data_IF_956969776972
#
_entry.id   IF_956969776972
#
_cell.length_a   1.000
_cell.length_b   1.000
_cell.length_c   1.000
_cell.angle_alpha   90.00
_cell.angle_beta   90.00
_cell.angle_gamma   90.00
#
_symmetry.space_group_name_H-M   'P 1'
#
loop_
_entity.id
_entity.type
_entity.pdbx_description
1 polymer ?
#
# COMPACT_ATOMS: atom_id res chain seq x y z
N UNK A 1 -14.41 -65.12 1.09
CA UNK A 1 -14.12 -63.53 1.90
C UNK A 1 -13.30 -62.78 0.74
N UNK A 2 -14.47 -61.66 0.11
CA UNK A 2 -14.80 -61.31 -0.78
C UNK A 2 -13.74 -59.87 -0.51
N UNK A 3 -12.37 -59.73 -1.72
CA UNK A 3 -11.55 -58.27 -1.56
C UNK A 3 -12.87 -57.36 -1.79
N UNK A 4 -12.60 -56.14 -0.94
CA UNK A 4 -13.25 -54.97 -1.94
C UNK A 4 -12.36 -54.30 -2.34
N UNK A 5 -12.71 -54.31 -3.58
CA UNK A 5 -12.18 -53.04 -4.77
C UNK A 5 -12.70 -51.30 -3.44
N UNK A 6 -11.81 -50.27 -3.82
CA UNK A 6 -12.35 -49.27 -4.13
C UNK A 6 -11.57 -48.07 -4.04
N UNK A 7 -10.92 -47.49 -5.35
CA UNK A 7 -10.87 -45.99 -5.21
C UNK A 7 -8.98 -45.70 -5.21
N UNK A 8 -9.07 -44.85 -6.42
CA UNK A 8 -8.04 -44.23 -6.70
C UNK A 8 -8.61 -43.29 -5.83
N UNK A 9 -7.24 -42.55 -5.03
CA UNK A 9 -7.66 -41.11 -4.54
C UNK A 9 -6.88 -40.01 -5.20
N UNK A 10 -7.60 -39.39 -6.30
CA UNK A 10 -6.94 -38.34 -7.44
C UNK A 10 -7.66 -37.43 -6.30
N UNK A 11 -6.59 -36.46 -5.56
CA UNK A 11 -6.85 -35.07 -4.91
C UNK A 11 -6.77 -34.45 -5.96
N UNK A 12 -7.25 -33.43 -6.28
CA UNK A 12 -7.35 -32.14 -7.13
C UNK A 12 -6.01 -31.29 -6.97
N UNK A 13 -5.14 -31.10 -7.92
CA UNK A 13 -4.07 -30.44 -7.75
C UNK A 13 -4.15 -28.99 -8.92
N UNK A 14 -5.10 -28.47 -9.50
CA UNK A 14 -4.94 -27.68 -10.35
C UNK A 14 -5.00 -26.14 -10.17
N UNK A 15 -5.15 -25.55 -8.86
CA UNK A 15 -5.64 -24.14 -8.43
C UNK A 15 -4.98 -23.32 -8.04
N UNK A 16 -3.49 -24.12 -7.73
CA UNK A 16 -1.62 -23.43 -7.39
C UNK A 16 -1.51 -22.78 -8.14
N UNK A 17 -1.60 -23.20 -9.60
CA UNK A 17 -0.60 -22.52 -10.59
C UNK A 17 -1.36 -21.03 -10.73
N UNK A 18 -2.69 -21.07 -11.01
CA UNK A 18 -3.06 -19.66 -11.25
C UNK A 18 -2.67 -18.28 -10.23
N UNK A 19 -3.09 -18.75 -8.69
CA UNK A 19 -2.52 -18.08 -7.67
C UNK A 19 -1.47 -17.51 -7.73
N UNK A 20 -0.53 -18.37 -8.03
CA UNK A 20 0.91 -17.84 -8.19
C UNK A 20 1.40 -17.25 -9.48
N UNK A 21 0.69 -17.33 -10.26
CA UNK A 21 1.18 -16.51 -11.49
C UNK A 21 0.54 -15.42 -11.14
N UNK A 22 -0.97 -15.19 -11.31
CA UNK A 22 -1.61 -13.32 -10.44
C UNK A 22 -0.51 -13.28 -9.50
N UNK A 23 -0.17 -13.62 -8.51
CA UNK A 23 0.90 -12.65 -7.54
C UNK A 23 2.03 -12.51 -8.22
N UNK A 24 2.73 -13.22 -9.12
CA UNK A 24 4.14 -12.96 -9.99
C UNK A 24 3.74 -11.85 -10.96
N UNK A 25 2.48 -11.55 -11.56
CA UNK A 25 2.33 -10.70 -12.56
C UNK A 25 1.63 -9.36 -11.85
N UNK A 26 1.35 -9.28 -10.41
CA UNK A 26 1.22 -7.88 -9.62
C UNK A 26 2.61 -7.67 -8.97
N UNK A 27 3.60 -8.47 -8.74
CA UNK A 27 4.52 -8.11 -8.64
C UNK A 27 5.00 -7.53 -10.16
N UNK A 28 4.98 -8.06 -11.27
CA UNK A 28 5.74 -7.36 -12.14
C UNK A 28 5.54 -6.01 -12.20
N UNK A 29 3.99 -5.99 -12.88
CA UNK A 29 3.49 -4.65 -12.61
C UNK A 29 3.76 -3.65 -11.47
N UNK A 30 3.99 -3.91 -10.35
CA UNK A 30 4.66 -2.86 -9.22
C UNK A 30 6.04 -2.41 -9.76
N UNK A 31 7.07 -3.33 -10.54
CA UNK A 31 8.15 -3.31 -10.42
C UNK A 31 8.02 -2.08 -12.03
N UNK A 32 7.48 -2.51 -12.97
CA UNK A 32 7.20 -2.31 -14.23
C UNK A 32 7.10 -0.18 -13.92
N UNK A 33 5.61 -0.40 -13.07
CA UNK A 33 5.20 0.99 -12.37
C UNK A 33 6.36 2.03 -11.77
N UNK A 34 6.81 1.18 -10.84
CA UNK A 34 8.26 1.95 -9.68
C UNK A 34 9.25 2.43 -10.93
N UNK A 35 10.04 1.42 -12.22
CA UNK A 35 10.26 2.13 -13.08
C UNK A 35 9.98 3.25 -13.78
N UNK A 36 8.64 3.59 -14.36
CA UNK A 36 8.09 4.54 -14.93
C UNK A 36 8.34 5.94 -14.06
N UNK A 37 7.59 5.31 -12.69
CA UNK A 37 7.87 6.07 -11.96
C UNK A 37 9.29 7.00 -11.63
N UNK A 38 10.31 6.17 -11.72
CA UNK A 38 11.67 6.87 -11.81
C UNK A 38 12.18 7.48 -13.02
N UNK A 39 11.52 6.86 -14.11
CA UNK A 39 12.04 7.59 -15.15
C UNK A 39 11.35 9.46 -15.61
N UNK A 40 9.78 9.06 -15.27
CA UNK A 40 9.25 10.47 -14.88
C UNK A 40 10.12 11.39 -13.98
N UNK A 41 10.57 11.00 -12.94
CA UNK A 41 10.94 11.65 -11.75
C UNK A 41 12.30 12.66 -11.87
N UNK A 42 12.99 11.13 -12.74
CA UNK A 42 14.34 11.51 -13.75
C UNK A 42 13.99 12.85 -14.24
N UNK A 43 13.30 12.77 -15.60
CA UNK A 43 13.26 13.74 -16.26
C UNK A 43 12.25 14.81 -16.32
N UNK A 44 11.75 14.94 -14.80
CA UNK A 44 11.75 16.12 -13.76
C UNK A 44 12.66 16.81 -12.78
N UNK A 45 14.28 16.32 -13.17
CA UNK A 45 15.15 16.15 -12.01
C UNK A 45 14.87 16.35 -10.66
N UNK A 46 13.89 15.34 -10.52
CA UNK A 46 13.17 15.01 -9.30
C UNK A 46 13.65 13.47 -9.11
N UNK A 47 13.75 12.89 -7.72
CA UNK A 47 14.25 11.62 -6.95
C UNK A 47 12.94 10.76 -6.27
N UNK A 48 13.00 9.83 -5.77
CA UNK A 48 11.98 9.31 -5.32
C UNK A 48 12.68 9.19 -3.59
N UNK A 49 12.48 9.37 -2.49
CA UNK A 49 12.74 9.02 -1.23
C UNK A 49 11.91 7.70 -0.79
N UNK A 50 12.26 6.56 -0.39
CA UNK A 50 11.33 5.64 0.52
C UNK A 50 11.38 6.12 1.76
N UNK A 51 9.58 5.78 2.47
CA UNK A 51 9.63 6.23 3.30
C UNK A 51 9.63 4.86 4.21
N UNK A 52 9.50 4.39 5.04
CA UNK A 52 9.17 3.08 6.35
C UNK A 52 7.74 2.76 5.48
N UNK A 53 7.52 1.80 5.30
CA UNK A 53 6.10 1.21 4.70
C UNK A 53 5.55 0.89 5.90
N UNK A 54 4.88 1.61 6.65
CA UNK A 54 3.92 1.81 7.76
C UNK A 54 2.78 2.49 7.74
N UNK A 55 1.47 2.36 8.41
CA UNK A 55 0.44 3.41 8.17
C UNK A 55 0.55 4.96 8.63
N UNK A 56 2.27 5.25 8.77
CA UNK A 56 2.41 6.90 9.07
C UNK A 56 3.12 6.57 7.66
N UNK A 57 3.14 6.51 6.77
CA UNK A 57 3.86 7.00 4.94
C UNK A 57 3.82 8.36 4.45
N UNK A 58 2.72 8.51 4.94
CA UNK A 58 2.14 9.81 4.31
C UNK A 58 2.41 10.82 5.27
N UNK A 59 2.81 10.97 6.27
CA UNK A 59 3.25 11.58 7.14
C UNK A 59 4.63 11.68 7.38
N UNK A 60 5.10 10.25 7.21
CA UNK A 60 6.61 10.38 7.37
C UNK A 60 6.94 11.29 5.81
N UNK A 61 6.40 11.26 4.74
CA UNK A 61 6.97 12.28 3.30
C UNK A 61 6.94 13.33 3.61
N UNK A 62 5.67 14.16 4.15
CA UNK A 62 5.32 15.66 4.77
C UNK A 62 6.74 15.75 5.20
N UNK A 63 7.04 15.13 6.63
CA UNK A 63 8.35 15.26 7.26
C UNK A 63 9.36 15.17 6.64
N UNK A 64 9.55 14.50 5.31
CA UNK A 64 10.78 14.41 4.99
C UNK A 64 10.78 15.56 4.30
N UNK A 65 9.96 16.17 3.75
CA UNK A 65 9.66 17.34 2.54
C UNK A 65 9.59 18.60 3.69
N UNK A 66 9.55 18.93 4.66
CA UNK A 66 9.79 19.98 5.21
C UNK A 66 10.89 20.23 6.36
N UNK A 67 11.34 19.07 6.59
CA UNK A 67 12.75 18.71 7.87
C UNK A 67 13.68 17.99 7.26
N UNK A 68 13.88 17.06 5.84
CA UNK A 68 14.70 16.40 5.62
C UNK A 68 14.98 15.26 6.61
N UNK A 69 13.92 15.07 7.50
CA UNK A 69 13.78 13.33 8.43
C UNK A 69 12.17 12.99 8.28
N UNK A 70 12.21 11.54 8.63
CA UNK A 70 11.30 11.20 9.05
C UNK A 70 10.92 11.15 10.23
N UNK A 71 11.39 11.71 11.44
CA UNK A 71 11.22 11.39 12.49
C UNK A 71 10.14 12.08 13.16
N UNK A 72 10.05 13.31 12.58
CA UNK A 72 9.00 14.53 13.08
C UNK A 72 7.17 13.72 12.51
N UNK A 73 7.41 12.48 11.74
CA UNK A 73 6.31 12.39 11.71
C UNK A 73 4.60 12.52 12.45
N UNK A 74 5.66 12.02 13.52
CA UNK A 74 4.24 12.31 14.83
C UNK A 74 3.92 13.56 15.26
N UNK A 75 4.70 14.91 15.03
CA UNK A 75 4.42 15.93 15.25
C UNK A 75 3.11 16.60 13.76
N UNK A 76 3.84 16.24 12.68
CA UNK A 76 2.92 16.57 11.79
C UNK A 76 1.35 15.98 11.49
N UNK A 77 1.49 14.80 11.56
CA UNK A 77 0.41 14.11 12.03
C UNK A 77 -0.42 14.77 13.27
N UNK A 78 -0.11 15.35 14.24
CA UNK A 78 -0.48 16.15 14.75
C UNK A 78 -1.13 17.67 14.67
N UNK A 79 -0.41 17.97 14.24
CA UNK A 79 -0.40 19.27 13.58
C UNK A 79 -1.73 19.11 12.72
N UNK A 80 -1.57 18.55 11.11
CA UNK A 80 -2.56 17.87 10.41
C UNK A 80 -3.97 17.47 10.74
N UNK A 81 -4.37 16.63 11.46
CA UNK A 81 -5.19 16.35 12.39
C UNK A 81 -6.15 17.56 13.46
N UNK A 82 -5.17 18.44 14.00
CA UNK A 82 -5.64 19.43 14.89
C UNK A 82 -6.03 20.67 13.63
N UNK A 83 -5.82 21.17 12.76
CA UNK A 83 -5.79 21.74 11.79
C UNK A 83 -7.55 21.44 11.30
N UNK A 84 -7.24 20.19 10.62
CA UNK A 84 -8.51 19.74 9.94
C UNK A 84 -9.57 19.57 10.74
N UNK A 85 -9.64 19.96 12.50
CA UNK A 85 -10.35 19.36 13.61
C UNK A 85 -10.98 20.91 13.18
N UNK A 86 -10.35 21.80 13.07
CA UNK A 86 -10.36 23.48 13.76
C UNK A 86 -11.00 24.36 12.46
N UNK A 87 -10.90 23.50 11.22
CA UNK A 87 -11.66 24.30 9.80
C UNK A 87 -12.46 22.57 9.17
N UNK A 88 -13.56 22.33 10.69
CA UNK A 88 -14.67 20.92 10.03
C UNK A 88 -15.27 21.12 8.98
N UNK A 89 -15.74 22.60 8.46
CA UNK A 89 -16.71 23.00 7.75
C UNK A 89 -15.78 22.82 6.41
N UNK A 90 -14.64 22.75 6.06
CA UNK A 90 -13.82 22.49 5.03
C UNK A 90 -13.31 21.27 4.79
N UNK A 91 -13.88 20.65 5.69
CA UNK A 91 -12.92 19.02 5.69
C UNK A 91 -14.53 18.02 6.06
N UNK A 92 -15.65 18.60 6.73
CA UNK A 92 -16.54 17.54 6.87
C UNK A 92 -16.82 16.87 5.92
N UNK A 93 -17.15 17.09 4.46
CA UNK A 93 -17.28 16.66 3.08
C UNK A 93 -16.56 15.45 2.71
N UNK A 94 -15.74 15.18 3.59
CA UNK A 94 -14.38 13.79 3.31
C UNK A 94 -14.89 12.84 4.46
N UNK A 95 -15.31 13.38 5.33
CA UNK A 95 -15.81 12.49 6.52
C UNK A 95 -17.01 11.59 6.50
N UNK A 96 -17.38 10.67 6.39
CA UNK A 96 -18.94 10.03 6.52
C UNK A 96 -19.56 10.51 7.71
N UNK A 97 -20.52 10.74 7.18
CA UNK A 97 -21.87 11.60 8.40
C UNK A 97 -22.37 10.08 9.22
N UNK A 98 -21.19 10.00 10.43
CA UNK A 98 -21.42 9.08 11.54
C UNK A 98 -20.43 7.95 11.57
N UNK A 99 -19.32 8.94 12.31
CA UNK A 99 -19.36 7.85 13.79
C UNK A 99 -18.13 8.60 14.53
N UNK A 100 -18.13 9.12 15.36
CA UNK A 100 -17.64 10.01 16.38
C UNK A 100 -17.87 9.49 17.52
#
# INVERSE_FOLDING_TARGET
AIARSSRNFEAEGDSLPVALHARRMSRQMVRDGVELLDQRLSFAELRQEVMKGDGNCQFRSLSYQMFETQEEYAYVRRMVCKHIAEHEEDYGVYFDEGEV
#
